data_IF_777145911539
#
_entry.id   IF_777145911539
#
_cell.length_a   1.000
_cell.length_b   1.000
_cell.length_c   1.000
_cell.angle_alpha   90.00
_cell.angle_beta   90.00
_cell.angle_gamma   90.00
#
_symmetry.space_group_name_H-M   'P 1'
#
loop_
_entity.id
_entity.type
_entity.pdbx_description
1 polymer ?
#
# COMPACT_ATOMS: atom_id res chain seq x y z
N UNK A 1 2.30 -31.02 47.90
CA UNK A 1 1.54 -29.71 48.36
C UNK A 1 2.57 -28.92 48.24
N UNK A 2 1.31 -27.53 47.33
CA UNK A 2 2.16 -26.20 46.74
C UNK A 2 2.38 -25.28 47.64
N UNK A 3 3.53 -24.92 47.66
CA UNK A 3 4.03 -23.84 49.38
C UNK A 3 3.06 -22.31 48.61
N UNK A 4 2.31 -21.82 49.48
CA UNK A 4 1.46 -21.07 49.41
C UNK A 4 3.01 -19.74 49.54
N UNK A 5 2.99 -18.82 48.29
CA UNK A 5 3.29 -17.75 48.37
C UNK A 5 3.88 -16.72 49.81
N UNK A 6 4.74 -16.63 50.21
CA UNK A 6 5.30 -15.42 51.09
C UNK A 6 3.88 -14.05 50.98
N UNK A 7 4.22 -13.30 51.86
CA UNK A 7 3.82 -12.05 51.95
C UNK A 7 4.58 -10.97 51.11
N UNK A 8 5.62 -11.21 51.20
CA UNK A 8 6.61 -10.20 50.39
C UNK A 8 6.71 -10.47 48.87
N UNK A 9 6.28 -12.10 48.38
CA UNK A 9 6.14 -12.18 47.04
C UNK A 9 5.16 -11.24 46.25
N UNK A 10 3.52 -10.93 47.21
CA UNK A 10 2.47 -10.45 47.14
C UNK A 10 2.88 -8.93 46.67
N UNK A 11 3.46 -8.81 48.10
CA UNK A 11 3.83 -7.12 47.69
C UNK A 11 4.82 -6.36 46.74
N UNK A 12 5.65 -7.50 46.57
CA UNK A 12 6.78 -6.92 45.09
C UNK A 12 6.09 -6.96 43.62
N UNK A 13 5.15 -8.09 43.53
CA UNK A 13 4.20 -8.33 42.43
C UNK A 13 3.17 -6.69 42.38
N UNK A 14 2.53 -6.28 43.67
CA UNK A 14 1.84 -5.00 43.50
C UNK A 14 2.76 -4.05 43.01
N UNK A 15 4.19 -3.98 43.40
CA UNK A 15 5.22 -2.18 42.79
C UNK A 15 4.69 -2.87 41.61
N UNK A 16 5.71 -3.89 40.63
CA UNK A 16 6.29 -3.86 39.61
C UNK A 16 4.38 -4.01 38.75
N UNK A 17 3.40 -4.07 38.56
CA UNK A 17 2.14 -3.77 38.36
C UNK A 17 2.08 -2.65 38.73
N UNK A 18 2.10 -1.46 39.46
CA UNK A 18 1.82 0.21 39.59
C UNK A 18 3.17 1.27 38.82
N UNK A 19 4.52 0.18 38.76
CA UNK A 19 5.33 0.75 37.96
C UNK A 19 4.72 0.55 36.34
N UNK A 20 4.53 -0.62 36.23
CA UNK A 20 4.14 -1.67 34.69
C UNK A 20 3.05 -0.63 34.47
N UNK A 21 1.92 0.04 35.04
CA UNK A 21 0.86 0.84 34.78
C UNK A 21 1.06 2.02 34.41
N UNK A 22 2.14 3.03 35.45
CA UNK A 22 2.62 4.48 35.18
C UNK A 22 3.66 4.38 33.44
N UNK A 23 4.12 3.05 33.25
CA UNK A 23 5.25 2.86 32.08
C UNK A 23 3.91 2.95 30.74
N UNK A 24 2.88 2.31 31.17
CA UNK A 24 1.92 1.81 30.07
C UNK A 24 1.18 3.37 29.79
N UNK A 25 1.10 4.04 30.67
CA UNK A 25 0.24 4.95 31.26
C UNK A 25 0.93 6.54 30.03
N UNK A 26 2.17 6.45 30.32
CA UNK A 26 3.19 7.37 29.53
C UNK A 26 3.60 6.76 28.17
N UNK A 27 3.32 5.54 27.59
CA UNK A 27 3.35 4.98 25.98
C UNK A 27 2.34 4.93 25.68
N UNK A 28 1.08 4.72 26.57
CA UNK A 28 -0.47 5.81 25.84
C UNK A 28 -0.42 7.19 25.62
N UNK A 29 -0.11 8.00 26.28
CA UNK A 29 0.10 9.44 26.41
C UNK A 29 1.48 10.08 25.82
N UNK A 30 2.51 9.25 25.03
CA UNK A 30 3.47 9.66 23.77
C UNK A 30 2.81 8.70 22.31
N UNK A 31 1.96 7.85 22.32
CA UNK A 31 1.30 7.69 21.29
C UNK A 31 -0.32 8.58 20.81
N UNK A 32 -0.41 8.99 22.09
CA UNK A 32 -1.52 9.84 22.02
C UNK A 32 -0.90 11.30 21.38
N UNK A 33 0.22 11.99 21.47
CA UNK A 33 0.94 12.88 21.24
C UNK A 33 1.13 12.70 19.72
N UNK A 34 1.79 11.52 19.39
CA UNK A 34 2.17 10.85 18.16
C UNK A 34 0.82 11.24 16.81
N UNK A 35 -0.29 10.63 17.64
CA UNK A 35 -1.17 10.27 16.48
C UNK A 35 -1.82 11.67 16.06
N UNK A 36 -1.69 12.77 17.14
CA UNK A 36 -2.33 14.05 16.96
C UNK A 36 -1.76 14.92 15.69
N UNK A 37 -0.20 14.60 15.68
CA UNK A 37 0.77 14.90 14.51
C UNK A 37 -0.12 15.23 13.21
N UNK A 38 0.07 16.85 12.56
CA UNK A 38 -0.96 16.49 10.86
C UNK A 38 -0.07 16.20 10.21
N UNK A 39 1.38 15.75 10.03
CA UNK A 39 2.05 14.70 9.01
C UNK A 39 1.77 13.27 9.52
N UNK A 40 1.32 12.76 10.35
CA UNK A 40 0.78 11.44 10.46
C UNK A 40 -0.36 10.93 10.40
N UNK A 41 -1.14 11.78 10.98
CA UNK A 41 -2.58 11.81 10.41
C UNK A 41 -2.57 12.02 8.88
N UNK A 42 -1.52 12.88 8.14
CA UNK A 42 -2.28 12.99 6.71
C UNK A 42 -1.40 11.73 5.86
N UNK A 43 -0.88 11.45 6.18
CA UNK A 43 -0.02 9.92 5.64
C UNK A 43 -1.04 9.10 5.88
N UNK A 44 -1.72 8.61 7.01
CA UNK A 44 -2.90 7.69 7.18
C UNK A 44 -4.21 7.90 6.56
N UNK A 45 -4.70 9.18 6.76
CA UNK A 45 -5.81 9.60 5.76
C UNK A 45 -5.62 9.27 4.22
N UNK A 46 -4.25 9.73 3.60
CA UNK A 46 -4.25 9.73 2.68
C UNK A 46 -3.62 8.30 1.84
N UNK A 47 -2.95 7.79 2.76
CA UNK A 47 -3.28 6.16 2.50
C UNK A 47 -4.51 5.50 2.78
N UNK A 48 -5.18 5.79 3.07
CA UNK A 48 -6.51 5.09 3.16
C UNK A 48 -7.29 5.96 2.12
N UNK A 49 -7.17 6.78 1.51
CA UNK A 49 -7.46 7.68 -0.16
C UNK A 49 -7.03 6.18 -1.10
N UNK A 50 -6.07 5.70 -0.96
CA UNK A 50 -5.81 4.48 -1.98
C UNK A 50 -6.41 3.25 -1.98
N UNK A 51 -7.14 3.07 -0.89
CA UNK A 51 -7.40 1.93 -0.90
C UNK A 51 -8.68 1.20 -1.90
N UNK A 52 -9.53 2.08 -2.21
CA UNK A 52 -10.44 2.05 -3.30
C UNK A 52 -9.78 1.59 -4.61
N UNK A 53 -8.64 2.06 -4.92
CA UNK A 53 -7.90 1.89 -6.17
C UNK A 53 -7.25 0.32 -5.87
N UNK A 54 -6.65 0.20 -5.31
CA UNK A 54 -6.14 -1.06 -4.78
C UNK A 54 -7.00 -2.28 -4.58
N UNK A 55 -8.45 -1.87 -4.59
CA UNK A 55 -9.40 -2.56 -4.78
C UNK A 55 -9.70 -3.33 -5.53
N UNK A 56 -10.10 -2.26 -6.34
CA UNK A 56 -10.33 -2.57 -7.69
C UNK A 56 -9.37 -3.26 -8.47
N UNK A 57 -7.89 -2.69 -8.63
CA UNK A 57 -6.82 -3.52 -8.69
C UNK A 57 -6.72 -5.13 -8.87
N UNK A 58 -7.22 -5.22 -6.89
CA UNK A 58 -7.12 -6.42 -6.35
C UNK A 58 -8.41 -7.30 -7.20
N UNK A 59 -9.39 -6.60 -7.65
CA UNK A 59 -10.45 -7.76 -8.28
C UNK A 59 -10.08 -7.95 -9.56
N UNK A 60 -9.61 -6.85 -9.95
CA UNK A 60 -9.26 -7.68 -11.83
C UNK A 60 -8.06 -8.68 -11.55
N UNK A 61 -7.25 -8.62 -10.47
CA UNK A 61 -5.91 -9.90 -10.18
C UNK A 61 -6.67 -11.30 -9.51
N UNK A 62 -7.69 -11.11 -8.80
CA UNK A 62 -8.36 -12.41 -8.15
C UNK A 62 -9.11 -12.69 -9.78
N UNK A 63 -9.98 -12.20 -10.42
CA UNK A 63 -10.43 -12.33 -11.85
C UNK A 63 -9.09 -13.28 -12.71
N UNK A 64 -8.27 -12.30 -13.11
CA UNK A 64 -7.06 -12.75 -14.13
C UNK A 64 -6.05 -14.37 -13.27
N UNK A 65 -6.22 -14.61 -12.18
CA UNK A 65 -5.77 -15.61 -11.03
C UNK A 65 -6.76 -17.06 -10.78
N UNK A 66 -8.02 -16.72 -11.83
CA UNK A 66 -8.49 -18.44 -11.96
C UNK A 66 -8.11 -19.15 -12.95
N UNK A 67 -7.55 -18.70 -13.70
CA UNK A 67 -6.77 -19.58 -14.40
C UNK A 67 -5.43 -20.67 -13.77
N UNK A 68 -5.73 -20.65 -12.69
CA UNK A 68 -4.55 -22.36 -12.08
C UNK A 68 -5.79 -22.82 -11.37
N UNK A 69 -6.67 -22.06 -10.94
CA UNK A 69 -7.68 -22.96 -10.54
C UNK A 69 -8.27 -24.28 -11.76
N UNK A 70 -8.40 -23.42 -13.27
CA UNK A 70 -8.36 -24.24 -13.96
C UNK A 70 -7.49 -25.20 -14.59
N UNK A 71 -6.56 -25.13 -14.18
CA UNK A 71 -5.13 -26.30 -14.36
C UNK A 71 -5.30 -27.11 -13.30
N UNK A 72 -5.52 -27.09 -12.21
CA UNK A 72 -5.68 -27.81 -11.60
C UNK A 72 -7.39 -28.74 -11.85
N UNK A 73 -8.54 -28.45 -12.11
CA UNK A 73 -9.75 -28.82 -12.48
C UNK A 73 -8.69 -29.52 -14.00
N UNK A 74 -8.45 -29.79 -14.92
CA UNK A 74 -7.82 -30.36 -15.76
C UNK A 74 -7.12 -31.23 -15.21
N UNK A 75 -6.62 -31.80 -14.17
CA UNK A 75 -5.55 -32.49 -13.28
C UNK A 75 -6.90 -33.32 -12.75
N UNK A 76 -8.08 -33.20 -12.54
CA UNK A 76 -9.11 -33.88 -12.38
C UNK A 76 -9.39 -34.22 -13.08
N UNK A 77 -10.02 -33.50 -14.48
CA UNK A 77 -10.68 -33.79 -15.33
C UNK A 77 -9.96 -33.56 -16.83
N UNK A 78 -9.50 -34.49 -17.51
CA UNK A 78 -8.39 -34.32 -18.63
C UNK A 78 -9.35 -33.61 -19.98
N UNK A 79 -8.85 -32.66 -19.96
CA UNK A 79 -9.77 -32.31 -21.18
C UNK A 79 -10.66 -30.67 -20.97
N UNK A 80 -10.79 -30.80 -19.63
CA UNK A 80 -11.78 -29.14 -19.04
C UNK A 80 -10.38 -27.88 -19.66
N UNK A 81 -9.15 -27.88 -19.62
CA UNK A 81 -8.77 -26.83 -20.16
C UNK A 81 -8.70 -26.89 -21.48
N UNK A 82 -8.53 -27.66 -22.33
CA UNK A 82 -8.64 -27.65 -23.79
C UNK A 82 -10.41 -27.51 -24.00
N UNK A 83 -11.24 -27.18 -23.18
CA UNK A 83 -12.58 -26.77 -23.54
C UNK A 83 -12.77 -25.50 -24.47
N UNK A 84 -13.14 -24.90 -24.98
CA UNK A 84 -13.63 -23.79 -25.95
C UNK A 84 -13.65 -22.72 -24.49
N UNK A 85 -14.04 -22.63 -23.82
CA UNK A 85 -14.50 -21.89 -22.69
C UNK A 85 -12.76 -21.41 -21.67
N UNK A 86 -12.52 -22.28 -21.60
CA UNK A 86 -11.37 -22.61 -20.48
C UNK A 86 -10.20 -21.51 -21.65
N UNK A 87 -10.09 -21.84 -22.73
CA UNK A 87 -9.21 -21.76 -23.87
C UNK A 87 -9.40 -20.06 -24.19
N UNK A 88 -10.50 -19.57 -24.33
CA UNK A 88 -11.07 -18.45 -24.50
C UNK A 88 -10.38 -17.20 -23.38
N UNK A 89 -10.77 -18.31 -21.65
CA UNK A 89 -10.58 -17.39 -20.59
C UNK A 89 -8.83 -16.94 -20.73
N UNK A 90 -8.20 -18.32 -20.99
CA UNK A 90 -6.89 -17.77 -20.77
C UNK A 90 -6.16 -16.93 -21.77
N UNK A 91 -6.80 -16.58 -22.98
CA UNK A 91 -6.45 -15.36 -24.30
C UNK A 91 -6.77 -14.13 -23.95
N UNK A 92 -7.67 -14.11 -22.75
CA UNK A 92 -8.10 -12.87 -22.13
C UNK A 92 -7.82 -12.34 -20.95
N UNK A 93 -7.22 -13.60 -19.93
CA UNK A 93 -6.57 -12.83 -19.10
C UNK A 93 -5.31 -11.72 -18.59
N UNK A 94 -4.78 -12.15 -20.13
CA UNK A 94 -4.00 -10.09 -19.81
C UNK A 94 -4.25 -9.56 -20.36
N UNK A 95 -5.92 -9.25 -20.63
CA UNK A 95 -6.58 -8.46 -20.86
C UNK A 95 -7.22 -8.32 -19.45
N UNK A 96 -7.70 -9.21 -18.73
CA UNK A 96 -7.89 -8.75 -17.23
C UNK A 96 -6.95 -8.31 -16.36
N UNK A 97 -5.17 -9.02 -16.65
CA UNK A 97 -4.50 -8.17 -15.54
C UNK A 97 -4.02 -6.88 -16.05
N UNK A 98 -4.07 -5.91 -17.00
CA UNK A 98 -4.18 -5.04 -17.53
C UNK A 98 -4.13 -3.75 -16.56
N UNK A 99 -5.63 -3.76 -15.83
CA UNK A 99 -6.03 -2.89 -14.53
C UNK A 99 -5.10 -3.06 -13.31
N UNK A 100 -4.76 -4.03 -13.41
CA UNK A 100 -3.78 -4.19 -11.96
C UNK A 100 -2.69 -4.45 -12.38
N UNK A 101 -2.31 -4.20 -13.37
CA UNK A 101 -0.81 -3.68 -13.77
C UNK A 101 -0.66 -1.96 -13.37
N UNK A 102 -1.95 -1.31 -13.70
CA UNK A 102 -2.02 -0.14 -13.71
C UNK A 102 -2.27 0.64 -12.51
N UNK A 103 -2.77 0.13 -11.60
CA UNK A 103 -3.10 0.51 -10.05
C UNK A 103 -1.76 0.21 -9.49
N UNK A 104 -1.55 -1.29 -9.46
CA UNK A 104 -0.18 -1.40 -8.44
C UNK A 104 1.08 -0.73 -9.23
N UNK A 105 0.96 -0.77 -10.05
CA UNK A 105 2.33 -0.11 -11.38
C UNK A 105 3.06 1.23 -10.96
N UNK A 106 1.10 1.94 -11.14
CA UNK A 106 1.16 3.52 -10.49
C UNK A 106 0.67 3.72 -9.09
N UNK A 107 0.74 2.99 -8.28
CA UNK A 107 0.73 2.98 -6.68
C UNK A 107 1.20 4.15 -6.04
N UNK A 108 2.81 4.64 -6.24
CA UNK A 108 3.03 5.46 -5.49
C UNK A 108 2.77 6.99 -6.19
N UNK A 109 1.99 7.14 -7.21
CA UNK A 109 1.46 7.88 -7.70
C UNK A 109 0.87 8.53 -7.06
N UNK A 110 -0.54 7.75 -7.01
CA UNK A 110 -2.15 7.69 -6.18
C UNK A 110 -1.57 7.98 -4.60
N UNK A 111 -0.68 7.27 -4.31
CA UNK A 111 -0.34 7.84 -2.60
C UNK A 111 0.34 9.02 -2.48
N UNK A 112 1.21 9.83 -3.31
CA UNK A 112 1.64 10.94 -3.60
C UNK A 112 0.84 12.04 -3.37
N UNK A 113 -0.23 11.86 -4.50
CA UNK A 113 -1.75 12.62 -4.33
C UNK A 113 -2.31 12.72 -3.65
N UNK A 114 -2.78 11.56 -2.83
CA UNK A 114 -3.72 11.86 -1.41
C UNK A 114 -2.90 11.79 0.15
N UNK A 115 -1.48 11.90 0.05
CA UNK A 115 -1.40 11.93 1.19
C UNK A 115 -1.03 13.63 1.00
N UNK A 116 -0.47 14.45 0.11
CA UNK A 116 -0.09 15.54 -0.51
C UNK A 116 -1.64 16.27 -0.56
N UNK A 117 -2.47 15.78 -0.66
CA UNK A 117 -3.79 16.35 -0.77
C UNK A 117 -4.55 16.06 0.94
N UNK A 118 -4.53 15.04 1.71
CA UNK A 118 -4.64 15.27 2.91
C UNK A 118 -3.88 16.47 4.08
N UNK A 119 -3.05 16.33 3.45
CA UNK A 119 -1.90 17.64 4.28
C UNK A 119 -2.51 18.60 4.62
N UNK A 120 -2.43 19.25 2.64
CA UNK A 120 -3.30 20.38 2.44
C UNK A 120 -4.36 21.03 3.12
N UNK A 121 -5.20 19.39 3.11
CA UNK A 121 -6.35 20.14 4.15
C UNK A 121 -6.22 20.23 5.31
N UNK A 122 -5.15 19.42 5.94
CA UNK A 122 -4.69 20.02 7.61
C UNK A 122 -4.06 21.37 7.80
N UNK A 123 -3.35 22.32 6.32
CA UNK A 123 -3.01 23.26 6.44
C UNK A 123 -3.75 24.37 5.76
N UNK A 124 -4.64 23.96 5.33
CA UNK A 124 -6.05 25.03 4.82
C UNK A 124 -5.81 25.12 3.42
N UNK A 125 -4.76 25.04 2.80
CA UNK A 125 -4.28 25.04 1.70
C UNK A 125 -5.12 24.64 -0.09
N UNK A 126 -5.48 25.15 -0.91
CA UNK A 126 -5.91 24.13 -1.90
C UNK A 126 -5.10 22.96 -2.13
N UNK A 127 -6.19 22.11 -2.13
CA UNK A 127 -5.53 20.48 -2.15
C UNK A 127 -5.46 19.89 -3.28
N UNK A 128 -5.79 20.75 -4.68
CA UNK A 128 -5.87 19.82 -6.03
C UNK A 128 -4.74 20.51 -6.46
N UNK A 129 -3.70 21.55 -6.47
CA UNK A 129 -2.28 22.07 -6.80
C UNK A 129 -1.27 20.96 -5.87
N UNK A 130 -1.66 21.00 -4.93
CA UNK A 130 -0.64 20.48 -3.93
C UNK A 130 -0.39 18.78 -4.09
N UNK A 131 -1.74 18.23 -4.34
CA UNK A 131 -1.79 16.69 -4.86
C UNK A 131 -1.34 16.56 -6.58
N UNK A 132 -1.87 17.21 -7.25
CA UNK A 132 -0.90 17.48 -8.61
C UNK A 132 1.07 17.75 -8.42
N UNK A 133 0.96 18.73 -7.56
CA UNK A 133 2.12 19.05 -7.39
C UNK A 133 3.26 17.98 -6.90
N UNK A 134 2.92 16.92 -5.67
CA UNK A 134 3.22 16.11 -5.27
C UNK A 134 3.49 14.77 -6.71
N UNK A 135 2.48 15.04 -7.38
CA UNK A 135 2.65 13.64 -8.63
C UNK A 135 3.67 14.26 -9.62
N UNK A 136 3.74 15.49 -9.60
CA UNK A 136 4.94 16.14 -10.38
C UNK A 136 6.18 15.55 -10.26
N UNK A 137 6.36 16.43 -8.86
CA UNK A 137 7.63 15.64 -8.45
C UNK A 137 8.53 14.50 -8.11
N UNK A 138 6.98 13.88 -8.01
CA UNK A 138 7.49 11.94 -7.92
C UNK A 138 7.88 12.01 -9.47
N UNK A 139 7.31 12.05 -10.56
CA UNK A 139 7.45 11.91 -12.11
C UNK A 139 8.73 12.36 -12.58
N UNK A 140 9.13 13.81 -12.17
CA UNK A 140 10.65 14.10 -12.22
C UNK A 140 11.44 13.31 -11.66
N UNK A 141 11.21 12.89 -10.59
CA UNK A 141 12.57 12.46 -9.72
C UNK A 141 12.73 10.89 -10.18
N UNK A 142 11.45 10.33 -11.20
CA UNK A 142 11.46 8.90 -11.66
C UNK A 142 12.29 9.35 -12.89
N UNK A 143 13.66 8.58 -13.28
CA UNK A 143 14.69 8.82 -14.29
C UNK A 143 13.77 7.90 -15.42
N UNK A 144 14.14 8.19 -16.17
CA UNK A 144 13.45 7.92 -17.60
C UNK A 144 14.42 6.87 -18.09
N UNK A 145 13.86 5.44 -18.77
CA UNK A 145 14.58 4.39 -19.02
C UNK A 145 14.33 4.41 -20.23
N UNK A 146 15.59 4.50 -21.14
CA UNK A 146 15.46 4.02 -22.59
C UNK A 146 15.57 2.71 -22.93
N UNK A 147 14.26 2.57 -23.22
CA UNK A 147 14.09 0.71 -23.96
C UNK A 147 13.72 0.84 -25.29
N UNK A 148 14.67 -0.65 -25.83
CA UNK A 148 14.17 -0.29 -27.14
C UNK A 148 13.04 -1.24 -27.42
N UNK A 149 12.09 -0.12 -28.05
CA UNK A 149 10.88 -0.51 -28.93
C UNK A 149 10.86 -0.69 -30.35
N UNK A 150 10.66 -1.65 -31.19
CA UNK A 150 10.52 -1.06 -32.96
C UNK A 150 12.16 -1.00 -33.30
N UNK A 151 13.07 -1.33 -32.66
CA UNK A 151 14.53 -0.77 -33.25
C UNK A 151 14.89 0.74 -33.41
N UNK A 152 14.36 1.25 -32.06
CA UNK A 152 14.49 2.64 -32.02
C UNK A 152 14.90 2.81 -30.76
N UNK A 153 15.47 3.64 -29.98
CA UNK A 153 15.79 3.93 -28.28
C UNK A 153 14.34 4.84 -27.75
N UNK A 154 13.32 4.19 -27.56
CA UNK A 154 12.60 5.40 -26.83
C UNK A 154 12.20 5.57 -25.46
N UNK A 155 12.13 6.84 -25.14
CA UNK A 155 12.18 7.21 -23.35
C UNK A 155 10.40 6.93 -23.16
N UNK A 156 10.82 5.48 -21.99
CA UNK A 156 9.69 5.00 -21.91
C UNK A 156 9.52 5.29 -19.87
N UNK A 157 9.02 5.67 -19.66
CA UNK A 157 8.49 5.59 -17.77
C UNK A 157 8.69 4.06 -17.03
N UNK A 158 9.64 3.79 -16.82
CA UNK A 158 9.59 2.33 -16.10
C UNK A 158 8.59 2.53 -14.77
N UNK A 159 7.59 1.72 -14.78
CA UNK A 159 6.73 1.10 -13.91
C UNK A 159 7.23 0.89 -12.78
N UNK A 160 8.22 0.00 -12.46
CA UNK A 160 8.91 -0.55 -11.15
C UNK A 160 9.07 0.74 -10.25
N UNK A 161 9.68 1.71 -10.08
CA UNK A 161 9.68 2.84 -9.32
C UNK A 161 8.26 3.30 -9.20
N UNK A 162 7.53 3.41 -9.92
CA UNK A 162 5.88 4.00 -9.85
C UNK A 162 5.01 3.02 -9.02
N UNK A 163 5.75 1.64 -8.82
CA UNK A 163 4.82 0.92 -7.87
C UNK A 163 4.82 0.86 -6.42
N UNK A 164 5.36 0.16 -6.19
CA UNK A 164 5.42 0.04 -4.31
C UNK A 164 7.06 -0.16 -4.21
N UNK A 165 7.68 -0.17 -4.80
CA UNK A 165 9.24 0.15 -4.87
C UNK A 165 9.41 1.78 -4.42
N UNK A 166 9.02 2.55 -4.84
CA UNK A 166 8.28 4.17 -5.23
C UNK A 166 7.68 5.02 -3.85
N UNK A 167 6.98 3.96 -3.26
CA UNK A 167 6.10 3.78 -2.23
C UNK A 167 6.50 4.96 -0.82
N UNK A 168 7.93 4.69 -0.53
CA UNK A 168 8.80 5.54 0.55
C UNK A 168 9.16 6.81 -0.21
N UNK A 169 9.08 6.97 -1.48
CA UNK A 169 9.52 8.25 -1.84
C UNK A 169 8.37 9.34 -2.20
N UNK A 170 7.69 8.54 -2.48
CA UNK A 170 6.08 9.11 -2.55
C UNK A 170 5.80 9.63 -1.63
N UNK A 171 5.72 9.24 -0.16
CA UNK A 171 5.53 9.73 1.48
C UNK A 171 6.35 10.53 1.29
N UNK A 172 7.68 10.73 1.33
CA UNK A 172 8.58 11.83 1.36
C UNK A 172 8.35 13.26 0.54
N UNK A 173 8.01 12.67 -0.90
CA UNK A 173 7.53 14.79 -1.85
C UNK A 173 6.37 14.88 -1.32
N UNK A 174 5.69 13.84 -1.04
CA UNK A 174 3.63 14.21 -0.84
C UNK A 174 3.74 15.05 0.46
N UNK A 175 4.50 15.08 1.89
CA UNK A 175 4.94 15.59 2.69
C UNK A 175 6.07 17.22 2.68
N UNK A 176 6.87 16.68 1.79
CA UNK A 176 7.52 17.74 1.31
C UNK A 176 7.20 18.75 0.16
N UNK A 177 5.98 18.20 -0.36
CA UNK A 177 5.72 19.47 -1.51
C UNK A 177 4.71 20.13 -1.20
N UNK A 178 4.23 20.51 -0.24
CA UNK A 178 3.09 21.13 0.65
C UNK A 178 3.39 21.90 1.72
#
# INVERSE_FOLDING_TARGET
MKKIPSHQDFQSSWGIASRMHEVWAKIIALLDRASKQHHIVALRDGMIGSVPIILIGSTFLLLGAQTQMIDEIDKLFPGFATSGMALNYKNHVPLLLMPYRLTMGMLSLYVAFTIASSLAKQYGLPTNPQGLGAMAALLITGTPVQAEIDGGKTWVLAMKPLGAEGLFLAIFLGIFTV
#
